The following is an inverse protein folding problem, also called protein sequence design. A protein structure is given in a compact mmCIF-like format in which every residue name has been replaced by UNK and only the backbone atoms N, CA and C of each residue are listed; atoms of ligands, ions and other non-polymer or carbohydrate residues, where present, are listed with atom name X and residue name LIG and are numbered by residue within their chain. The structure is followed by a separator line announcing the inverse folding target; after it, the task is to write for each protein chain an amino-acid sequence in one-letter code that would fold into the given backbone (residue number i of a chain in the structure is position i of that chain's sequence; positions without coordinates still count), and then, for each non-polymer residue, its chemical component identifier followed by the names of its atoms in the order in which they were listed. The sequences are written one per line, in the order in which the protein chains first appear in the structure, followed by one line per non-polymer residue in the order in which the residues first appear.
data_IF_382566108393
#
_entry.id   IF_382566108393
#
_cell.length_a   1.000
_cell.length_b   1.000
_cell.length_c   1.000
_cell.angle_alpha   90.00
_cell.angle_beta   90.00
_cell.angle_gamma   90.00
#
_symmetry.space_group_name_H-M   'P 1'
#
loop_
_entity.id
_entity.type
_entity.pdbx_description
1 polymer ?
#
# COMPACT_ATOMS: atom_id res chain seq x y z
N UNK A 1 -3.54 31.38 62.85
CA UNK A 1 -4.11 30.71 64.08
C UNK A 1 -4.61 29.22 63.24
N UNK A 2 -3.43 27.88 63.77
CA UNK A 2 -3.82 26.87 63.78
C UNK A 2 -3.67 26.49 61.93
N UNK A 3 -2.38 25.92 61.84
CA UNK A 3 -1.36 24.29 61.72
C UNK A 3 -2.51 22.93 61.83
N UNK A 4 -1.90 22.39 61.41
CA UNK A 4 -1.37 21.19 61.80
C UNK A 4 -0.79 20.08 60.32
N UNK A 5 -0.05 20.10 60.01
CA UNK A 5 0.89 18.63 59.74
C UNK A 5 0.78 17.29 60.00
N UNK A 6 0.82 16.48 58.87
CA UNK A 6 2.52 15.93 59.49
C UNK A 6 2.72 14.55 58.43
N UNK A 7 3.82 14.40 57.84
CA UNK A 7 4.02 12.84 57.71
C UNK A 7 4.04 12.21 55.99
N UNK A 8 4.84 12.24 55.46
CA UNK A 8 6.25 12.31 55.00
C UNK A 8 6.73 10.76 54.69
N UNK A 9 7.09 9.89 54.15
CA UNK A 9 8.20 8.92 53.96
C UNK A 9 9.43 8.92 52.68
N UNK A 10 10.81 8.93 53.33
CA UNK A 10 11.63 8.73 52.35
C UNK A 10 12.19 7.49 52.85
N UNK A 11 13.03 7.30 51.30
CA UNK A 11 14.15 6.35 51.03
C UNK A 11 14.64 5.58 49.92
N UNK A 12 15.59 5.01 49.33
CA UNK A 12 16.97 5.44 50.15
C UNK A 12 17.45 4.91 48.74
N UNK A 13 18.95 5.20 48.41
CA UNK A 13 20.00 4.55 47.38
C UNK A 13 20.30 3.19 47.40
N UNK A 14 20.51 2.84 45.84
CA UNK A 14 21.11 1.62 45.72
C UNK A 14 21.13 1.15 44.25
N UNK A 15 22.19 0.84 43.41
CA UNK A 15 23.63 0.90 43.35
C UNK A 15 23.51 -0.74 42.93
N UNK A 16 24.17 -0.57 41.92
CA UNK A 16 24.94 -2.47 40.98
C UNK A 16 24.73 -1.77 39.88
N UNK A 17 26.53 -1.70 39.53
CA UNK A 17 26.82 -2.64 38.39
C UNK A 17 27.02 -3.81 38.04
N UNK A 18 26.66 -4.43 36.82
CA UNK A 18 27.52 -5.90 36.72
C UNK A 18 27.41 -6.06 35.36
N UNK A 19 28.74 -6.64 34.98
CA UNK A 19 29.54 -6.94 33.27
C UNK A 19 28.58 -7.36 32.26
N UNK A 20 29.09 -7.34 30.97
CA UNK A 20 28.88 -8.35 30.06
C UNK A 20 28.93 -9.41 29.99
N UNK A 21 28.86 -10.66 29.13
CA UNK A 21 29.88 -12.09 29.17
C UNK A 21 29.08 -12.80 27.75
N UNK A 22 30.14 -12.43 26.97
CA UNK A 22 30.37 -13.28 25.98
C UNK A 22 30.19 -14.38 25.96
N UNK A 23 29.89 -15.18 24.92
CA UNK A 23 29.91 -16.40 24.83
C UNK A 23 29.78 -17.17 23.54
N UNK A 24 31.78 -17.27 22.74
CA UNK A 24 31.96 -18.01 21.73
C UNK A 24 32.05 -19.14 22.26
N UNK A 25 31.41 -20.37 20.95
CA UNK A 25 31.70 -21.15 20.66
C UNK A 25 31.50 -22.04 19.68
N UNK A 26 32.92 -21.80 18.84
CA UNK A 26 32.78 -22.61 17.68
C UNK A 26 32.79 -24.17 17.83
N UNK A 27 32.67 -24.73 17.00
CA UNK A 27 33.32 -26.41 16.51
C UNK A 27 32.72 -25.91 14.62
N UNK A 28 33.36 -25.92 13.76
CA UNK A 28 34.46 -26.94 13.28
C UNK A 28 33.74 -28.14 12.13
N UNK A 29 33.99 -27.97 11.47
CA UNK A 29 34.44 -29.33 10.23
C UNK A 29 33.11 -29.42 9.04
N UNK A 30 33.86 -29.39 7.79
CA UNK A 30 35.02 -29.73 7.20
C UNK A 30 34.68 -29.96 5.70
N UNK A 31 35.76 -29.07 4.68
CA UNK A 31 35.37 -29.50 3.16
C UNK A 31 36.41 -30.79 2.93
N UNK A 32 36.33 -31.46 2.16
CA UNK A 32 37.16 -31.06 0.68
C UNK A 32 36.49 -31.22 -0.61
N UNK A 33 36.99 -30.11 -1.74
CA UNK A 33 38.15 -29.74 -2.46
C UNK A 33 38.86 -30.98 -3.55
N UNK A 34 38.66 -30.58 -4.58
CA UNK A 34 39.33 -31.33 -5.61
C UNK A 34 39.18 -29.89 -6.86
N UNK A 35 40.46 -29.12 -6.99
CA UNK A 35 41.54 -29.06 -7.50
C UNK A 35 41.73 -29.40 -9.26
N UNK A 36 42.07 -28.30 -9.37
CA UNK A 36 42.24 -27.59 -10.88
C UNK A 36 43.58 -28.74 -10.94
N UNK A 37 43.92 -28.90 -12.77
CA UNK A 37 44.82 -29.03 -13.60
C UNK A 37 44.87 -28.38 -14.69
N UNK A 38 45.93 -27.68 -15.09
CA UNK A 38 46.31 -27.48 -16.17
C UNK A 38 47.21 -28.33 -17.08
N UNK A 39 47.07 -28.37 -18.38
CA UNK A 39 48.21 -28.63 -19.50
C UNK A 39 47.89 -27.73 -21.06
N UNK A 40 49.00 -27.49 -21.43
CA UNK A 40 49.16 -26.66 -22.76
C UNK A 40 49.36 -27.52 -23.82
N UNK A 41 49.06 -27.86 -25.04
CA UNK A 41 49.76 -28.37 -26.11
C UNK A 41 49.30 -27.88 -27.86
N UNK A 42 50.17 -27.69 -28.52
CA UNK A 42 49.82 -26.77 -29.62
C UNK A 42 49.23 -27.47 -31.10
N UNK A 43 49.31 -26.53 -31.74
CA UNK A 43 48.58 -26.77 -32.91
C UNK A 43 49.70 -27.72 -34.24
N UNK A 44 49.34 -28.16 -35.09
CA UNK A 44 49.37 -27.92 -36.48
C UNK A 44 48.45 -27.57 -37.48
N UNK A 45 48.32 -26.69 -38.64
CA UNK A 45 47.49 -26.83 -40.05
C UNK A 45 46.98 -27.90 -40.44
N UNK A 46 46.20 -27.49 -41.36
CA UNK A 46 46.25 -28.21 -42.65
C UNK A 46 45.15 -27.56 -43.60
N UNK A 47 45.51 -27.59 -44.86
CA UNK A 47 45.59 -26.93 -46.36
C UNK A 47 44.01 -26.91 -47.00
N UNK A 48 43.42 -25.68 -47.75
CA UNK A 48 42.83 -25.18 -48.31
C UNK A 48 42.73 -26.30 -49.68
N UNK A 49 41.64 -26.27 -50.69
CA UNK A 49 41.21 -25.25 -51.45
C UNK A 49 39.39 -24.61 -51.62
N UNK A 50 38.84 -23.66 -51.23
CA UNK A 50 38.83 -22.99 -52.51
C UNK A 50 38.25 -23.01 -53.94
N UNK A 51 37.07 -23.43 -53.68
CA UNK A 51 36.15 -22.61 -55.25
C UNK A 51 35.11 -21.39 -55.17
N UNK A 52 35.25 -20.57 -55.80
CA UNK A 52 34.06 -19.62 -55.90
C UNK A 52 33.62 -19.81 -57.34
N UNK A 53 33.08 -18.76 -58.15
CA UNK A 53 31.92 -17.59 -57.68
C UNK A 53 30.29 -17.88 -58.02
N UNK A 54 29.05 -17.77 -57.42
CA UNK A 54 27.86 -16.94 -58.19
C UNK A 54 26.76 -16.26 -57.49
N UNK A 55 27.06 -15.25 -57.58
CA UNK A 55 25.71 -14.23 -57.09
C UNK A 55 24.83 -13.92 -57.18
N UNK A 56 23.68 -13.42 -57.26
CA UNK A 56 23.39 -13.37 -56.14
C UNK A 56 21.86 -13.43 -56.08
N UNK A 57 20.99 -14.45 -55.61
CA UNK A 57 19.40 -13.64 -55.50
C UNK A 57 19.09 -13.15 -53.96
N UNK A 58 18.61 -11.99 -54.47
CA UNK A 58 17.30 -10.95 -54.02
C UNK A 58 16.54 -11.57 -52.85
N UNK A 59 17.04 -12.09 -51.84
CA UNK A 59 15.69 -12.49 -50.62
C UNK A 59 15.38 -11.41 -49.79
N UNK A 60 14.27 -10.51 -50.03
CA UNK A 60 14.31 -9.75 -48.96
C UNK A 60 13.78 -10.72 -47.65
N UNK A 61 14.57 -9.85 -46.72
CA UNK A 61 13.60 -10.17 -45.22
C UNK A 61 12.76 -10.02 -44.87
N UNK A 62 11.64 -10.14 -45.05
CA UNK A 62 10.47 -10.00 -44.26
C UNK A 62 11.04 -10.24 -42.74
N UNK A 63 11.41 -9.04 -42.23
CA UNK A 63 11.14 -9.24 -40.55
C UNK A 63 10.13 -8.57 -40.33
N UNK A 64 9.04 -9.67 -40.31
CA UNK A 64 7.75 -10.14 -39.35
C UNK A 64 8.72 -10.32 -37.98
N UNK A 65 8.91 -8.61 -37.76
CA UNK A 65 8.59 -8.45 -36.17
C UNK A 65 7.28 -9.17 -35.17
N UNK A 66 7.71 -10.40 -35.30
CA UNK A 66 6.95 -10.80 -34.05
C UNK A 66 7.47 -10.19 -32.70
N UNK A 67 7.23 -8.76 -32.95
CA UNK A 67 6.76 -8.13 -31.46
C UNK A 67 6.29 -9.30 -30.86
N UNK A 68 6.44 -9.88 -29.94
CA UNK A 68 6.26 -11.08 -29.18
C UNK A 68 5.29 -10.26 -27.97
N UNK A 69 3.47 -10.87 -28.36
CA UNK A 69 2.80 -10.61 -27.05
C UNK A 69 3.97 -9.93 -25.95
N UNK A 70 3.83 -8.77 -25.14
CA UNK A 70 4.54 -9.08 -23.96
C UNK A 70 3.26 -9.82 -23.13
N UNK A 71 3.50 -10.98 -22.96
CA UNK A 71 2.90 -12.15 -22.46
C UNK A 71 3.33 -12.20 -20.91
N UNK A 72 2.87 -11.70 -19.88
CA UNK A 72 1.09 -11.10 -19.48
C UNK A 72 1.29 -10.15 -17.96
N UNK A 73 0.57 -9.21 -17.65
CA UNK A 73 0.44 -8.87 -16.39
C UNK A 73 -0.05 -9.93 -15.44
N UNK A 74 0.71 -10.02 -14.17
CA UNK A 74 0.77 -10.74 -13.18
C UNK A 74 0.31 -10.18 -12.41
N UNK A 75 -1.13 -10.07 -12.05
CA UNK A 75 -1.72 -9.97 -10.77
C UNK A 75 -1.65 -10.93 -9.61
N UNK A 76 -1.25 -10.30 -8.14
CA UNK A 76 -0.94 -10.43 -6.91
C UNK A 76 -2.32 -10.48 -6.35
N UNK A 77 -2.80 -11.44 -5.18
CA UNK A 77 -3.54 -11.08 -4.44
C UNK A 77 -3.26 -11.28 -3.25
N UNK A 78 -3.54 -10.24 -2.14
CA UNK A 78 -3.22 -10.35 -0.60
C UNK A 78 -4.98 -10.22 0.21
N UNK A 79 -4.82 -10.60 1.21
CA UNK A 79 -5.98 -10.16 2.14
C UNK A 79 -5.51 -9.17 2.81
N UNK A 80 -7.24 -8.67 3.45
CA UNK A 80 -6.73 -7.78 4.31
C UNK A 80 -7.76 -7.85 5.52
N UNK A 81 -7.52 -7.26 6.64
CA UNK A 81 -8.18 -7.98 7.94
C UNK A 81 -9.81 -7.22 7.45
N UNK A 82 -10.83 -6.81 6.73
CA UNK A 82 -11.72 -6.62 6.14
C UNK A 82 -12.54 -7.55 5.63
N UNK A 83 -12.99 -9.10 5.30
CA UNK A 83 -13.13 -10.39 4.57
C UNK A 83 -13.63 -10.00 3.29
N UNK A 84 -14.37 -8.48 3.84
CA UNK A 84 -15.22 -7.59 2.58
C UNK A 84 -14.37 -7.24 1.21
N UNK A 85 -12.51 -6.63 1.94
CA UNK A 85 -12.13 -6.39 1.05
C UNK A 85 -10.85 -6.95 0.78
N UNK A 86 -10.33 -7.00 -0.78
CA UNK A 86 -9.45 -7.86 -1.33
C UNK A 86 -8.25 -7.06 -2.03
N UNK A 87 -7.01 -6.89 -1.75
CA UNK A 87 -5.83 -6.46 -2.60
C UNK A 87 -5.47 -6.90 -3.58
N UNK A 88 -5.29 -5.84 -4.53
CA UNK A 88 -4.60 -6.54 -6.23
C UNK A 88 -3.76 -5.82 -6.43
N UNK A 89 -2.28 -6.69 -6.84
CA UNK A 89 -1.51 -6.05 -7.26
C UNK A 89 -1.23 -5.97 -8.76
N UNK A 90 -1.18 -5.40 -9.49
CA UNK A 90 -1.33 -5.80 -11.06
C UNK A 90 0.50 -5.47 -11.29
N UNK A 91 1.71 -5.44 -10.18
CA UNK A 91 2.88 -5.38 -10.98
C UNK A 91 3.32 -4.25 -11.23
N UNK A 92 2.29 -2.82 -11.87
CA UNK A 92 2.91 -1.47 -11.43
C UNK A 92 2.53 -1.02 -10.95
N UNK A 93 2.81 0.52 -10.29
CA UNK A 93 2.39 1.54 -9.80
C UNK A 93 1.18 2.00 -10.10
N UNK A 94 0.23 2.00 -9.46
CA UNK A 94 -1.66 2.33 -9.79
C UNK A 94 -1.57 3.86 -9.54
N UNK A 95 -1.28 4.40 -8.32
CA UNK A 95 -0.81 5.94 -7.88
C UNK A 95 0.49 6.38 -7.81
N UNK A 96 0.65 6.92 -8.89
CA UNK A 96 2.21 7.98 -8.19
C UNK A 96 2.60 8.70 -7.16
N UNK A 97 1.38 9.07 -6.16
CA UNK A 97 1.75 10.26 -5.28
C UNK A 97 0.10 9.93 -4.80
N UNK A 98 -0.04 9.51 -3.70
CA UNK A 98 -1.28 9.63 -2.72
C UNK A 98 -2.50 8.56 -3.08
N UNK A 99 -3.71 8.52 -3.05
CA UNK A 99 -4.42 7.32 -2.68
C UNK A 99 -5.80 7.94 -3.50
N UNK A 100 -6.79 7.19 -3.69
CA UNK A 100 -8.20 7.90 -4.34
C UNK A 100 -8.88 6.35 -3.66
N UNK A 101 -10.25 6.82 -3.36
CA UNK A 101 -11.12 6.10 -2.80
C UNK A 101 -12.11 6.58 -3.61
N UNK A 102 -13.22 5.38 -3.94
CA UNK A 102 -14.33 5.89 -4.65
C UNK A 102 -15.26 4.70 -4.02
N UNK A 103 -15.54 5.53 -2.90
CA UNK A 103 -17.11 4.86 -2.04
C UNK A 103 -18.35 4.08 -2.80
N UNK A 104 -18.58 4.79 -4.28
CA UNK A 104 -19.82 4.63 -4.77
C UNK A 104 -19.43 4.90 -6.40
N UNK A 105 -20.59 4.35 -7.23
CA UNK A 105 -20.25 4.14 -8.48
C UNK A 105 -20.52 5.60 -9.37
N UNK A 106 -20.70 6.90 -8.58
CA UNK A 106 -20.39 8.33 -8.80
C UNK A 106 -19.44 8.45 -9.05
N UNK A 107 -18.49 8.69 -8.04
CA UNK A 107 -17.69 8.42 -7.87
C UNK A 107 -16.54 7.78 -8.93
N UNK A 108 -16.53 6.94 -9.17
CA UNK A 108 -15.76 6.02 -9.97
C UNK A 108 -15.86 6.30 -11.40
N UNK A 109 -16.72 7.24 -11.98
CA UNK A 109 -16.43 7.92 -12.93
C UNK A 109 -15.47 9.06 -13.46
N UNK A 110 -14.75 9.30 -12.36
CA UNK A 110 -13.79 9.72 -12.65
C UNK A 110 -12.32 9.02 -12.77
N UNK A 111 -12.47 8.05 -13.05
CA UNK A 111 -11.41 6.52 -13.55
C UNK A 111 -11.85 5.64 -14.38
N UNK A 112 -11.26 5.86 -15.48
CA UNK A 112 -11.81 4.32 -15.76
C UNK A 112 -11.63 3.13 -15.70
N UNK A 113 -10.56 2.73 -14.97
CA UNK A 113 -10.29 1.49 -14.37
C UNK A 113 -11.57 1.63 -12.94
N UNK A 114 -11.57 2.30 -12.09
CA UNK A 114 -12.76 2.66 -11.21
C UNK A 114 -14.05 2.33 -11.83
N UNK A 115 -14.47 2.98 -12.77
CA UNK A 115 -15.42 2.26 -13.65
C UNK A 115 -15.94 0.80 -13.98
N UNK A 116 -14.51 0.71 -14.63
CA UNK A 116 -14.79 -0.54 -14.64
C UNK A 116 -14.96 -1.58 -13.96
N UNK A 117 -14.53 -1.56 -13.20
CA UNK A 117 -14.43 -2.66 -11.51
C UNK A 117 -15.72 -1.97 -10.98
N UNK A 118 -16.38 -0.77 -10.63
CA UNK A 118 -17.63 -0.74 -10.47
C UNK A 118 -18.85 -1.20 -11.20
N UNK A 119 -18.50 -1.63 -12.63
CA UNK A 119 -19.23 -2.56 -13.68
C UNK A 119 -19.58 -3.89 -13.40
N UNK A 120 -18.76 -4.21 -12.49
CA UNK A 120 -19.19 -5.72 -12.25
C UNK A 120 -19.56 -6.05 -10.59
N UNK A 121 -20.66 -7.10 -10.99
CA UNK A 121 -21.84 -7.11 -10.16
C UNK A 121 -21.22 -7.09 -8.78
N UNK A 122 -21.81 -7.11 -7.51
CA UNK A 122 -21.10 -7.15 -6.20
C UNK A 122 -19.76 -6.19 -5.56
N UNK A 123 -19.44 -5.36 -6.31
CA UNK A 123 -18.56 -4.44 -6.27
C UNK A 123 -19.12 -3.19 -5.34
N UNK A 124 -18.75 -2.86 -4.26
CA UNK A 124 -19.36 -1.95 -3.49
C UNK A 124 -18.32 -0.63 -3.34
N UNK A 125 -17.10 -0.82 -2.82
CA UNK A 125 -16.37 0.36 -2.98
C UNK A 125 -15.18 0.02 -4.10
N UNK A 126 -14.26 0.74 -4.30
CA UNK A 126 -12.80 0.59 -5.05
C UNK A 126 -12.11 1.72 -4.37
N UNK A 127 -10.96 1.11 -3.86
CA UNK A 127 -9.47 2.37 -3.43
C UNK A 127 -8.78 2.03 -4.47
N UNK A 128 -7.68 3.25 -4.43
CA UNK A 128 -6.32 2.97 -5.59
C UNK A 128 -4.69 3.23 -4.13
N UNK A 129 -4.53 2.53 -4.06
CA UNK A 129 -3.06 2.50 -3.69
C UNK A 129 -2.29 3.04 -4.35
N UNK A 130 -0.83 3.40 -3.49
CA UNK A 130 0.55 3.76 -4.36
C UNK A 130 0.74 2.31 -5.21
N UNK A 131 0.04 1.09 -5.16
CA UNK A 131 0.43 0.23 -5.76
C UNK A 131 -0.04 -1.10 -6.45
N UNK A 132 -1.32 -0.52 -5.38
CA UNK A 132 -2.59 -1.56 -5.50
C UNK A 132 -3.52 -1.30 -5.43
N UNK A 133 -4.41 -2.41 -6.25
CA UNK A 133 -5.88 -1.66 -6.16
C UNK A 133 -6.57 -2.50 -4.87
N UNK A 134 -7.41 -1.73 -3.99
CA UNK A 134 -8.40 -2.59 -3.21
C UNK A 134 -9.64 -2.93 -3.76
N UNK A 135 -10.62 -3.89 -3.67
CA UNK A 135 -11.91 -3.73 -3.78
C UNK A 135 -12.66 -4.63 -2.58
N UNK A 136 -13.71 -3.72 -2.44
CA UNK A 136 -14.54 -4.55 -1.32
C UNK A 136 -15.93 -4.44 -1.70
N UNK A 137 -16.34 -5.73 -1.83
CA UNK A 137 -17.81 -6.60 -2.35
C UNK A 137 -18.42 -6.23 -1.09
N UNK A 138 -20.08 -6.60 -1.56
CA UNK A 138 -21.54 -7.12 -1.02
C UNK A 138 -20.93 -7.92 0.11
N UNK A 139 -21.75 -8.40 0.61
CA UNK A 139 -21.61 -9.54 1.49
C UNK A 139 -22.34 -10.96 0.67
N UNK A 140 -23.10 -10.72 0.10
CA UNK A 140 -23.76 -11.76 -0.73
C UNK A 140 -22.77 -12.56 -2.09
N UNK A 141 -22.13 -11.39 -2.26
CA UNK A 141 -21.53 -11.81 -3.69
C UNK A 141 -20.02 -13.22 -3.20
N UNK A 142 -19.43 -13.60 -4.03
CA UNK A 142 -18.10 -14.71 -3.73
C UNK A 142 -16.99 -14.18 -4.49
N UNK A 143 -15.90 -14.01 -3.94
CA UNK A 143 -14.52 -13.91 -4.73
C UNK A 143 -13.97 -14.59 -5.75
N UNK A 144 -15.01 -16.00 -5.83
CA UNK A 144 -14.32 -17.00 -6.91
C UNK A 144 -15.07 -16.83 -8.43
N UNK A 145 -15.90 -15.94 -8.32
CA UNK A 145 -16.73 -15.30 -9.51
C UNK A 145 -15.88 -13.94 -9.55
N UNK A 146 -15.49 -12.86 -8.55
CA UNK A 146 -15.41 -11.67 -9.00
C UNK A 146 -14.25 -11.72 -9.30
N UNK A 147 -13.16 -12.36 -9.16
CA UNK A 147 -11.51 -12.41 -8.84
C UNK A 147 -11.38 -12.57 -10.64
N UNK A 148 -11.74 -13.62 -10.72
CA UNK A 148 -11.61 -13.33 -12.53
C UNK A 148 -12.03 -12.58 -13.74
N UNK A 149 -13.49 -11.34 -13.07
CA UNK A 149 -13.18 -10.32 -13.84
C UNK A 149 -12.93 -9.30 -13.04
N UNK A 150 -12.89 -9.07 -11.99
CA UNK A 150 -11.57 -7.84 -11.62
C UNK A 150 -10.53 -8.01 -12.33
N UNK A 151 -9.80 -9.57 -12.35
CA UNK A 151 -8.32 -9.81 -13.23
C UNK A 151 -8.82 -9.10 -14.89
N UNK A 152 -10.06 -9.61 -15.51
CA UNK A 152 -10.00 -9.24 -16.80
C UNK A 152 -9.78 -7.70 -17.05
N UNK A 153 -10.62 -7.18 -16.20
CA UNK A 153 -10.65 -5.30 -16.05
C UNK A 153 -9.31 -4.65 -15.80
N UNK A 154 -8.66 -5.05 -14.95
CA UNK A 154 -7.27 -4.47 -14.45
C UNK A 154 -6.43 -4.78 -15.75
N UNK A 155 -6.39 -6.13 -16.48
CA UNK A 155 -5.40 -6.33 -17.54
C UNK A 155 -6.17 -5.85 -18.70
N UNK A 156 -7.29 -5.19 -18.61
CA UNK A 156 -7.77 -4.73 -19.89
C UNK A 156 -7.22 -3.18 -19.89
N UNK A 157 -7.29 -2.25 -18.52
CA UNK A 157 -7.09 -1.10 -18.45
C UNK A 157 -5.43 -1.45 -19.00
N UNK A 158 -4.99 -1.92 -18.21
CA UNK A 158 -3.42 -1.49 -18.39
C UNK A 158 -3.01 -1.90 -19.92
N UNK A 159 -3.51 -2.70 -20.78
CA UNK A 159 -3.53 -3.33 -21.92
C UNK A 159 -4.08 -1.91 -22.86
N UNK A 160 -5.07 -1.59 -22.56
CA UNK A 160 -5.60 -0.36 -23.25
C UNK A 160 -4.78 1.08 -23.36
N UNK A 161 -4.42 1.06 -22.27
CA UNK A 161 -3.21 2.73 -22.01
C UNK A 161 -3.97 3.79 -21.59
N UNK A 162 -5.25 3.59 -21.30
CA UNK A 162 -5.76 5.00 -21.34
C UNK A 162 -5.20 5.47 -19.76
N UNK A 163 -5.42 6.33 -19.48
CA UNK A 163 -5.28 7.48 -18.11
C UNK A 163 -5.86 6.83 -17.08
N UNK A 164 -5.27 6.76 -15.79
CA UNK A 164 -6.08 6.67 -14.79
C UNK A 164 -7.27 7.25 -14.41
N UNK A 165 -7.23 8.69 -15.02
CA UNK A 165 -7.77 9.67 -14.34
C UNK A 165 -8.42 10.18 -15.69
N UNK A 166 -9.58 10.87 -15.74
CA UNK A 166 -9.97 11.31 -17.07
C UNK A 166 -9.75 12.55 -16.82
N UNK A 167 -10.07 13.77 -15.81
CA UNK A 167 -8.96 14.77 -15.46
C UNK A 167 -7.97 15.02 -14.24
N UNK A 168 -6.59 15.93 -14.86
CA UNK A 168 -5.26 15.57 -14.49
C UNK A 168 -5.64 16.10 -12.73
N UNK A 169 -6.73 17.36 -12.90
CA UNK A 169 -6.91 17.75 -11.54
C UNK A 169 -7.32 16.67 -10.35
N UNK A 170 -7.70 15.58 -10.32
CA UNK A 170 -8.44 14.62 -9.88
C UNK A 170 -7.19 13.68 -8.88
N UNK A 171 -6.05 13.62 -9.58
CA UNK A 171 -4.51 13.24 -8.78
C UNK A 171 -4.07 13.28 -7.99
N UNK A 172 -4.61 14.08 -6.83
CA UNK A 172 -4.20 15.03 -5.74
C UNK A 172 -4.35 14.81 -4.59
N UNK A 173 -5.07 14.11 -4.00
CA UNK A 173 -5.12 14.75 -2.52
C UNK A 173 -3.84 14.14 -1.38
N UNK A 174 -3.35 15.23 -1.67
CA UNK A 174 -2.01 15.14 -0.65
C UNK A 174 -2.47 15.87 0.09
N UNK A 175 -3.82 15.90 0.94
CA UNK A 175 -4.16 16.46 2.19
C UNK A 175 -3.27 16.42 3.20
N UNK A 176 -2.08 15.52 3.61
CA UNK A 176 -1.09 15.92 4.58
C UNK A 176 0.14 16.33 4.23
N UNK A 177 0.00 16.98 3.35
CA UNK A 177 1.21 18.59 3.19
C UNK A 177 1.17 19.40 3.89
N UNK A 178 2.23 19.68 4.45
CA UNK A 178 2.41 20.45 5.58
C UNK A 178 2.43 21.91 4.96
N UNK A 179 1.76 22.48 5.33
CA UNK A 179 1.98 23.73 4.74
C UNK A 179 2.65 25.11 5.80
N UNK A 180 2.80 26.20 4.82
CA UNK A 180 3.59 27.19 5.65
C UNK A 180 2.65 27.50 7.16
N UNK A 181 1.50 27.71 6.70
CA UNK A 181 0.55 28.13 7.63
C UNK A 181 0.16 27.22 8.44
N UNK A 182 0.53 26.03 8.47
CA UNK A 182 -0.07 25.05 9.51
C UNK A 182 0.70 25.79 11.02
N UNK A 183 0.18 24.87 11.94
CA UNK A 183 0.54 25.52 13.44
C UNK A 183 1.61 24.06 13.49
N UNK A 184 3.14 24.36 14.51
CA UNK A 184 3.80 23.11 15.01
C UNK A 184 2.91 21.99 15.15
N UNK A 185 2.26 22.16 15.90
CA UNK A 185 0.99 21.02 16.36
C UNK A 185 0.94 19.90 14.62
N UNK A 186 -0.13 20.67 14.37
CA UNK A 186 -0.61 20.03 13.03
C UNK A 186 0.44 19.89 11.97
N UNK A 187 1.70 20.18 11.52
CA UNK A 187 2.53 19.57 11.54
C UNK A 187 3.24 18.18 11.47
N UNK A 188 2.86 18.43 13.45
CA UNK A 188 3.78 17.01 13.56
C UNK A 188 2.67 16.23 13.52
N UNK A 189 1.23 16.36 13.71
CA UNK A 189 0.37 15.74 13.48
C UNK A 189 0.59 14.61 12.15
N UNK A 190 0.78 15.39 11.44
CA UNK A 190 0.20 15.18 9.80
C UNK A 190 2.05 14.58 9.41
N UNK A 191 2.55 14.75 10.31
CA UNK A 191 3.83 14.10 9.92
C UNK A 191 3.98 12.78 10.36
N UNK A 192 3.05 12.37 11.70
CA UNK A 192 3.00 11.03 12.50
C UNK A 192 2.16 10.16 11.11
N UNK A 193 1.65 10.71 10.98
CA UNK A 193 0.15 9.95 10.27
C UNK A 193 0.96 9.54 9.24
N UNK A 194 1.89 10.48 7.96
CA UNK A 194 2.43 10.26 7.15
C UNK A 194 3.82 8.70 7.20
N UNK A 195 4.43 9.41 8.14
CA UNK A 195 5.35 8.07 8.57
C UNK A 195 5.52 7.12 8.96
N UNK A 196 4.52 7.23 10.21
CA UNK A 196 4.28 6.27 10.78
C UNK A 196 2.58 5.21 10.86
N UNK A 197 1.74 6.02 10.39
CA UNK A 197 0.05 5.53 10.83
C UNK A 197 -0.42 5.02 9.22
N UNK A 198 -0.12 6.16 8.07
CA UNK A 198 -0.49 5.81 7.21
C UNK A 198 0.45 4.58 5.88
N UNK A 199 1.68 4.30 6.39
CA UNK A 199 2.27 2.49 5.71
C UNK A 199 1.67 1.79 6.45
N UNK A 200 1.13 1.84 7.67
CA UNK A 200 0.51 0.16 8.31
C UNK A 200 -0.96 0.33 7.82
N UNK A 201 -1.57 1.52 7.67
CA UNK A 201 -3.20 1.63 7.15
C UNK A 201 -3.00 1.05 5.64
N UNK A 202 -2.16 1.12 4.51
CA UNK A 202 -1.68 0.61 3.48
C UNK A 202 -1.67 -0.84 3.20
N UNK A 203 -0.60 -0.88 4.29
CA UNK A 203 -0.37 -3.00 4.14
C UNK A 203 -1.65 -3.50 4.58
N UNK A 204 -2.92 -2.71 5.51
CA UNK A 204 -4.18 -2.90 5.54
C UNK A 204 -5.09 -2.79 4.40
N UNK A 205 -4.76 -2.66 3.24
CA UNK A 205 -5.49 -2.44 2.16
C UNK A 205 -6.24 -0.82 2.25
N UNK A 206 -6.20 0.48 2.81
CA UNK A 206 -6.97 1.38 3.08
C UNK A 206 -6.08 2.61 3.06
N UNK A 207 -6.78 3.95 3.48
CA UNK A 207 -5.60 5.23 3.81
C UNK A 207 -6.48 5.31 4.66
N UNK A 208 -6.06 6.67 5.27
CA UNK A 208 -6.46 7.99 5.78
C UNK A 208 -6.31 9.55 5.53
N UNK A 209 -7.57 10.20 5.87
CA UNK A 209 -7.14 11.51 5.01
C UNK A 209 -7.84 12.74 6.36
N UNK A 210 -6.93 13.67 6.34
CA UNK A 210 -6.67 14.39 7.40
C UNK A 210 -7.65 15.31 7.54
N UNK A 211 -9.13 15.77 8.43
CA UNK A 211 -10.00 16.73 7.85
C UNK A 211 -9.60 17.98 8.66
N UNK A 212 -8.56 17.80 10.00
CA UNK A 212 -8.89 18.66 10.89
C UNK A 212 -7.92 18.61 12.18
N UNK A 213 -7.77 19.97 13.16
CA UNK A 213 -7.44 19.33 14.29
C UNK A 213 -7.94 20.58 14.91
N UNK A 214 -8.64 20.43 16.28
CA UNK A 214 -9.38 21.39 16.99
C UNK A 214 -8.35 21.47 17.83
N UNK A 215 -7.68 22.88 18.07
CA UNK A 215 -7.05 23.49 19.54
C UNK A 215 -7.59 23.48 20.73
N UNK A 216 -8.88 23.71 21.01
CA UNK A 216 -9.84 24.18 22.12
C UNK A 216 -10.53 22.86 22.73
N UNK A 217 -10.82 21.71 22.08
CA UNK A 217 -11.01 20.23 22.62
C UNK A 217 -9.71 19.37 22.51
N UNK A 218 -8.72 19.77 21.51
CA UNK A 218 -7.48 18.43 20.94
C UNK A 218 -7.96 17.44 20.79
N UNK A 219 -8.79 17.55 19.54
CA UNK A 219 -9.82 16.62 18.85
C UNK A 219 -9.26 16.68 17.41
N UNK A 220 -8.35 15.48 16.91
CA UNK A 220 -7.63 15.45 15.60
C UNK A 220 -9.21 14.57 14.89
N UNK A 221 -9.64 15.00 13.41
CA UNK A 221 -11.00 14.44 12.68
C UNK A 221 -10.31 13.82 11.72
N UNK A 222 -10.06 12.83 11.14
CA UNK A 222 -9.80 11.44 10.28
C UNK A 222 -11.16 11.40 9.68
N UNK A 223 -10.76 10.89 8.18
CA UNK A 223 -11.73 9.97 6.99
C UNK A 223 -11.01 8.90 6.88
N UNK A 224 -11.68 7.42 7.16
CA UNK A 224 -10.97 6.41 6.79
C UNK A 224 -11.36 6.20 5.36
N UNK A 225 -10.41 5.41 4.37
CA UNK A 225 -11.11 5.25 3.24
C UNK A 225 -10.14 3.45 3.09
N UNK A 226 -10.60 3.03 1.60
CA UNK A 226 -10.59 1.68 1.27
C UNK A 226 -11.08 0.75 1.74
N UNK A 227 -10.33 -0.52 2.52
CA UNK A 227 -10.95 -1.20 3.63
C UNK A 227 -11.26 -1.03 4.64
N UNK A 228 -11.06 0.38 5.14
CA UNK A 228 -10.52 0.89 6.72
C UNK A 228 -11.66 1.16 7.13
N UNK A 229 -12.67 1.53 5.41
CA UNK A 229 -14.01 2.65 5.81
C UNK A 229 -15.33 1.22 5.67
N UNK A 230 -16.05 1.63 6.60
CA UNK A 230 -17.66 1.13 6.47
C UNK A 230 -17.40 -0.92 7.42
N UNK A 231 -16.61 -0.74 7.87
CA UNK A 231 -16.64 -2.12 9.34
C UNK A 231 -16.15 -1.87 9.80
N UNK A 232 -17.27 -1.76 10.83
CA UNK A 232 -17.29 -1.42 12.60
C UNK A 232 -16.40 -1.73 13.11
N UNK A 233 -15.79 -3.23 13.14
CA UNK A 233 -14.67 -3.92 14.14
C UNK A 233 -13.43 -3.23 13.64
N UNK A 234 -12.84 -3.34 11.74
CA UNK A 234 -11.60 -2.62 11.96
C UNK A 234 -11.56 -0.97 12.43
N UNK A 235 -13.06 -0.29 12.09
CA UNK A 235 -12.63 1.08 12.52
C UNK A 235 -12.69 1.80 14.09
N UNK A 236 -13.40 0.65 14.62
CA UNK A 236 -12.87 0.80 16.13
C UNK A 236 -11.72 0.28 16.78
N UNK A 237 -10.86 -0.63 15.89
CA UNK A 237 -9.48 -0.89 16.72
C UNK A 237 -8.77 0.21 15.98
N UNK A 238 -8.54 0.39 14.55
CA UNK A 238 -7.75 1.23 14.38
C UNK A 238 -8.05 2.58 14.70
N UNK A 239 -9.23 3.10 15.10
CA UNK A 239 -9.19 4.16 15.50
C UNK A 239 -8.49 4.16 16.49
N UNK A 240 -8.76 3.86 17.64
CA UNK A 240 -8.10 3.14 18.51
C UNK A 240 -6.41 3.10 18.95
N UNK A 241 -5.80 2.49 17.58
CA UNK A 241 -4.23 2.53 17.48
C UNK A 241 -4.05 4.08 17.07
N UNK A 242 -4.97 4.47 16.34
CA UNK A 242 -4.53 6.04 15.76
C UNK A 242 -4.38 6.67 16.84
N UNK A 243 -5.51 6.97 17.73
CA UNK A 243 -5.69 7.82 18.94
C UNK A 243 -4.57 7.52 20.30
N UNK A 244 -4.31 6.65 20.66
CA UNK A 244 -2.96 6.11 20.72
C UNK A 244 -1.80 6.66 20.59
N UNK A 245 -1.47 6.66 19.39
CA UNK A 245 0.24 6.66 18.91
C UNK A 245 -0.06 8.18 18.69
N UNK A 246 -1.00 8.86 18.62
CA UNK A 246 -0.75 10.57 18.80
C UNK A 246 -1.26 11.24 19.74
N UNK A 247 -1.59 10.54 20.66
CA UNK A 247 -1.76 11.39 22.05
C UNK A 247 -0.22 10.49 23.27
N UNK A 248 0.62 9.83 22.84
CA UNK A 248 2.03 9.29 23.21
C UNK A 248 2.73 10.13 22.60
N UNK A 249 2.76 10.82 21.44
CA UNK A 249 3.76 11.63 20.18
C UNK A 249 3.47 13.06 20.36
N UNK A 250 2.03 13.40 20.38
CA UNK A 250 1.77 14.93 21.07
C UNK A 250 0.63 15.04 22.45
N UNK A 251 1.30 15.88 23.10
CA UNK A 251 0.34 15.89 24.00
C UNK A 251 -0.88 16.64 24.34
N UNK A 252 -1.06 17.52 23.22
CA UNK A 252 -1.70 18.46 22.84
C UNK A 252 -3.27 17.34 22.39
N UNK A 253 -2.97 16.40 21.79
CA UNK A 253 -4.23 15.80 21.32
C UNK A 253 -4.74 15.05 22.57
N UNK A 254 -6.31 15.04 22.53
CA UNK A 254 -6.61 14.38 23.19
C UNK A 254 -7.93 13.11 23.00
N UNK A 255 -8.01 12.93 21.93
CA UNK A 255 -8.79 12.24 20.58
C UNK A 255 -8.77 12.04 19.35
N UNK A 256 -9.34 11.34 18.67
CA UNK A 256 -10.01 11.02 17.01
C UNK A 256 -11.16 11.06 17.33
N UNK A 257 -11.66 11.78 16.00
CA UNK A 257 -12.95 11.21 15.40
C UNK A 257 -12.64 10.99 13.88
N UNK A 258 -13.88 10.27 13.98
CA UNK A 258 -14.25 9.52 12.61
C UNK A 258 -14.85 10.93 11.67
N UNK A 259 -14.56 11.70 10.88
CA UNK A 259 -15.88 11.60 10.00
C UNK A 259 -16.22 11.54 8.49
N UNK A 260 -17.19 11.20 8.74
CA UNK A 260 -18.04 10.98 7.32
C UNK A 260 -18.21 11.71 6.26
N UNK A 261 -17.89 11.83 5.31
CA UNK A 261 -18.83 12.63 4.41
C UNK A 261 -20.31 12.12 4.37
N UNK A 262 -20.73 13.22 3.52
CA UNK A 262 -22.86 13.32 3.78
C UNK A 262 -22.86 12.39 2.58
N UNK A 263 -22.01 11.73 1.33
CA UNK A 263 -22.35 11.30 0.50
C UNK A 263 -22.21 9.48 0.91
N UNK A 264 -21.64 9.35 2.26
CA UNK A 264 -21.54 8.17 2.72
C UNK A 264 -22.32 7.68 3.67
N UNK A 265 -22.64 8.41 4.59
CA UNK A 265 -23.99 8.33 5.69
C UNK A 265 -25.20 8.02 4.68
N UNK A 266 -25.96 8.26 3.65
CA UNK A 266 -27.14 7.22 3.34
C UNK A 266 -26.85 6.21 2.57
N UNK A 267 -25.99 5.53 2.30
CA UNK A 267 -25.65 4.21 2.13
C UNK A 267 -25.72 3.20 3.27
N UNK A 268 -25.35 3.93 4.69
CA UNK A 268 -24.86 2.96 5.82
C UNK A 268 -26.97 3.08 6.66
N UNK A 269 -27.70 4.09 6.23
CA UNK A 269 -28.63 3.92 6.61
C UNK A 269 -29.76 3.08 5.86
N UNK A 270 -29.83 2.67 4.75
CA UNK A 270 -30.18 1.83 3.80
C UNK A 270 -29.95 0.09 4.36
N UNK A 271 -29.15 -0.01 4.96
CA UNK A 271 -28.77 -1.75 5.56
C UNK A 271 -28.89 -1.99 6.97
N UNK A 272 -29.64 -1.01 7.62
CA UNK A 272 -29.92 -1.87 9.03
C UNK A 272 -31.43 -1.81 8.97
N UNK A 273 -32.22 -1.64 8.11
CA UNK A 273 -33.84 -1.87 7.86
C UNK A 273 -34.18 -3.33 7.49
N UNK A 274 -33.17 -4.20 7.17
CA UNK A 274 -33.89 -5.75 6.65
C UNK A 274 -33.22 -6.77 7.96
#
# INVERSE_FOLDING_TARGET
MRSVFVRGVARFLGGGRINPRFSARSYLGSYPAWAQNQTLFSSPNSTRPNLSPFSPFNSHPWTTGFGGQKRGMFIQTQPTPNPLSLMFYPGKPVMEVGSSDFPNARTAMASPLAKSLFGIDGIMRVFFGSDFVTVTKSEEASWDFLKPEIFAAIMDFYSSGKPLFLDSNVASSMDTSIHEDDSEIVAMIKELLETRIRPAVQDDGGDIEYRGFDPDTGIVKLRMQGACSGCPSSSVTLKSGIENMLMHYVSEVKGVEQELDDEDAETTLTGQME
#
